data_IF_609150052750
#
_entry.id   IF_609150052750
#
_cell.length_a   1.000
_cell.length_b   1.000
_cell.length_c   1.000
_cell.angle_alpha   90.00
_cell.angle_beta   90.00
_cell.angle_gamma   90.00
#
_symmetry.space_group_name_H-M   'P 1'
#
loop_
_entity.id
_entity.type
_entity.pdbx_description
1 polymer ?
#
# COMPACT_ATOMS: atom_id res chain seq x y z
N UNK A 1 4.98 -3.16 15.24
CA UNK A 1 3.93 -3.20 14.45
C UNK A 1 2.72 -4.33 15.16
N UNK A 2 3.53 -5.09 15.57
CA UNK A 2 2.23 -6.65 16.25
C UNK A 2 1.90 -5.45 17.49
N UNK A 3 2.36 -4.86 18.61
CA UNK A 3 1.67 -4.23 20.05
C UNK A 3 1.00 -3.42 19.56
N UNK A 4 1.08 -2.44 18.46
CA UNK A 4 0.40 -1.35 18.41
C UNK A 4 -0.80 -2.26 17.91
N UNK A 5 -0.91 -3.02 16.88
CA UNK A 5 -2.03 -3.38 16.17
C UNK A 5 -3.03 -4.08 17.57
N UNK A 6 -2.27 -5.37 18.05
CA UNK A 6 -2.54 -6.13 19.01
C UNK A 6 -3.65 -5.09 20.15
N UNK A 7 -2.79 -3.98 20.75
CA UNK A 7 -3.53 -2.98 21.21
C UNK A 7 -4.71 -2.28 20.94
N UNK A 8 -4.85 -2.09 19.62
CA UNK A 8 -5.70 -1.39 18.66
C UNK A 8 -7.37 -1.99 19.00
N UNK A 9 -6.47 -3.27 18.18
CA UNK A 9 -7.73 -4.44 17.97
C UNK A 9 -8.11 -4.76 19.10
N UNK A 10 -7.68 -5.06 20.44
CA UNK A 10 -8.35 -5.80 21.47
C UNK A 10 -8.84 -4.72 22.16
N UNK A 11 -8.01 -3.14 22.52
CA UNK A 11 -8.95 -2.41 22.89
C UNK A 11 -10.57 -1.82 21.99
N UNK A 12 -10.08 -1.92 21.12
CA UNK A 12 -11.72 -2.15 20.46
C UNK A 12 -13.07 -3.14 20.25
N UNK A 13 -12.38 -4.20 20.91
CA UNK A 13 -13.37 -5.18 21.37
C UNK A 13 -13.97 -5.19 22.74
N UNK A 14 -12.67 -4.70 23.60
CA UNK A 14 -12.95 -4.37 24.81
C UNK A 14 -13.51 -3.02 25.76
N UNK A 15 -14.08 -1.98 24.70
CA UNK A 15 -14.39 -1.11 24.84
C UNK A 15 -15.93 -0.86 25.60
N UNK A 16 -16.29 -0.77 26.40
CA UNK A 16 -17.39 -0.70 27.14
C UNK A 16 -18.59 -0.63 26.23
N UNK A 17 -20.59 -1.24 26.24
CA UNK A 17 -21.16 -0.98 25.73
C UNK A 17 -20.61 -1.13 23.98
N UNK A 18 -20.16 -1.94 23.56
CA UNK A 18 -19.72 -2.33 21.50
C UNK A 18 -19.88 -0.47 21.36
N UNK A 19 -19.25 0.37 21.64
CA UNK A 19 -18.84 1.28 21.36
C UNK A 19 -18.10 1.46 19.89
N UNK A 20 -17.33 0.68 19.59
CA UNK A 20 -16.64 0.31 18.07
C UNK A 20 -17.44 -0.61 17.58
N UNK A 21 -18.73 -0.20 16.85
CA UNK A 21 -19.18 -0.93 16.04
C UNK A 21 -18.68 -1.77 15.12
N UNK A 22 -17.41 -1.20 14.11
CA UNK A 22 -16.70 -1.68 13.61
C UNK A 22 -15.51 -1.09 13.55
N UNK A 23 -14.57 -2.23 12.56
CA UNK A 23 -12.99 -1.76 12.65
C UNK A 23 -12.88 -1.92 11.10
N UNK A 24 -11.75 -0.91 10.56
CA UNK A 24 -10.99 -1.66 9.51
C UNK A 24 -9.43 -1.30 9.49
N UNK A 25 -9.01 -2.54 9.29
CA UNK A 25 -7.60 -2.30 9.42
C UNK A 25 -6.83 -2.59 7.81
N UNK A 26 -6.19 -1.81 7.90
CA UNK A 26 -5.38 -1.49 6.40
C UNK A 26 -3.79 -2.52 6.23
N UNK A 27 -4.12 -3.27 5.51
CA UNK A 27 -3.01 -4.32 5.30
C UNK A 27 -1.80 -2.97 4.72
N UNK A 28 -1.06 -4.19 3.00
CA UNK A 28 -0.55 -3.49 2.53
C UNK A 28 -0.21 -4.95 1.26
N UNK A 29 -0.25 -4.60 -0.08
CA UNK A 29 0.58 -5.64 -1.33
C UNK A 29 1.67 -6.32 -0.81
N UNK A 30 2.55 -5.66 -0.27
CA UNK A 30 3.91 -6.71 0.25
C UNK A 30 3.39 -7.63 0.98
N UNK A 31 2.52 -8.34 1.73
CA UNK A 31 2.45 -9.06 2.33
C UNK A 31 1.80 -10.53 1.51
N UNK A 32 1.68 -10.29 0.27
CA UNK A 32 1.82 -11.30 -0.82
C UNK A 32 3.14 -12.11 -0.65
N UNK A 33 3.06 -13.42 -1.20
CA UNK A 33 4.01 -14.25 -1.71
C UNK A 33 4.56 -13.57 -2.78
N UNK A 34 6.35 -14.15 -2.63
CA UNK A 34 6.60 -12.86 -3.88
C UNK A 34 6.31 -13.33 -4.89
N UNK A 35 6.28 -14.22 -4.88
CA UNK A 35 5.99 -15.35 -6.62
C UNK A 35 4.74 -15.08 -6.66
N UNK A 36 4.02 -14.62 -6.33
CA UNK A 36 2.17 -14.76 -6.94
C UNK A 36 1.97 -14.54 -7.63
N UNK A 37 1.04 -15.10 -8.38
CA UNK A 37 0.65 -15.11 -9.87
C UNK A 37 -0.48 -13.44 -10.19
N UNK A 38 0.09 -13.08 -11.09
CA UNK A 38 -0.70 -11.66 -11.77
C UNK A 38 -1.74 -11.50 -12.20
N UNK A 39 -2.97 -11.23 -11.92
CA UNK A 39 -3.02 -10.46 -10.88
C UNK A 39 -2.94 -11.06 -9.65
N UNK A 40 -2.31 -10.52 -8.48
CA UNK A 40 -2.36 -11.03 -7.30
C UNK A 40 -4.00 -11.06 -6.83
N UNK A 41 -4.71 -12.42 -6.70
CA UNK A 41 -5.72 -12.33 -5.94
C UNK A 41 -6.01 -13.09 -4.35
N UNK A 42 -6.84 -12.43 -3.68
CA UNK A 42 -6.52 -12.22 -2.18
C UNK A 42 -6.52 -14.02 -1.52
N UNK A 43 -7.08 -14.55 -2.24
CA UNK A 43 -7.08 -15.97 -2.04
C UNK A 43 -4.95 -16.90 -2.00
N UNK A 44 -4.04 -15.72 -2.75
CA UNK A 44 -2.81 -15.87 -2.71
C UNK A 44 -2.47 -15.80 -1.43
N UNK A 45 -2.55 -15.00 -0.54
CA UNK A 45 -2.56 -14.53 1.08
C UNK A 45 -1.95 -15.79 1.79
N UNK A 46 -0.80 -16.06 2.50
CA UNK A 46 -0.27 -17.13 2.87
C UNK A 46 -0.07 -18.70 2.06
N UNK A 47 0.38 -18.72 0.69
CA UNK A 47 -0.41 -19.31 -0.48
C UNK A 47 1.48 -19.77 -0.59
N UNK A 48 2.40 -19.17 -0.33
CA UNK A 48 3.82 -19.44 -0.50
C UNK A 48 4.58 -18.30 -0.21
N UNK A 49 6.16 -18.29 -0.04
CA UNK A 49 6.87 -17.77 0.78
C UNK A 49 6.86 -16.10 0.06
N UNK A 50 6.77 -15.45 1.61
CA UNK A 50 7.16 -14.09 1.42
C UNK A 50 8.58 -13.53 0.64
N UNK A 51 8.25 -11.92 0.11
CA UNK A 51 9.75 -11.60 0.07
C UNK A 51 10.56 -10.94 1.57
N UNK A 52 11.75 -11.44 1.19
CA UNK A 52 12.63 -11.66 2.36
C UNK A 52 13.13 -10.21 3.09
N UNK A 53 12.92 -9.27 2.02
CA UNK A 53 13.64 -7.94 2.87
C UNK A 53 12.18 -7.58 4.11
N UNK A 54 11.15 -7.62 3.59
CA UNK A 54 9.40 -7.49 4.04
C UNK A 54 8.62 -8.69 5.01
N UNK A 55 9.47 -9.64 5.05
CA UNK A 55 8.87 -10.62 6.05
C UNK A 55 8.32 -10.47 7.33
N UNK A 56 9.36 -9.44 8.13
CA UNK A 56 8.50 -9.34 9.66
C UNK A 56 7.62 -7.98 9.58
N UNK A 57 7.68 -7.55 8.63
CA UNK A 57 6.80 -6.40 8.36
C UNK A 57 5.45 -7.62 7.80
N UNK A 58 5.82 -8.44 7.11
CA UNK A 58 4.59 -8.82 6.52
C UNK A 58 3.50 -9.91 7.01
N UNK A 59 4.86 -10.60 8.01
CA UNK A 59 4.05 -11.39 9.60
C UNK A 59 3.28 -10.79 10.27
N UNK A 60 3.61 -9.54 10.70
CA UNK A 60 3.19 -9.05 11.51
C UNK A 60 1.62 -8.42 10.86
N UNK A 61 1.26 -7.90 9.53
CA UNK A 61 0.42 -7.37 9.14
C UNK A 61 -0.64 -8.84 8.89
N UNK A 62 0.06 -9.72 8.58
CA UNK A 62 -0.86 -10.92 8.21
C UNK A 62 -1.56 -11.20 9.60
N UNK A 63 -0.73 -11.45 10.84
CA UNK A 63 -1.15 -11.96 12.06
C UNK A 63 -2.18 -11.22 12.39
N UNK A 64 -2.62 -9.44 12.27
CA UNK A 64 -3.45 -8.78 12.45
C UNK A 64 -4.64 -8.76 11.68
N UNK A 65 -4.79 -9.37 10.44
CA UNK A 65 -5.93 -9.91 9.26
C UNK A 65 -6.73 -10.80 10.26
N UNK A 66 -5.70 -12.15 10.84
CA UNK A 66 -6.34 -13.15 11.50
C UNK A 66 -6.69 -12.90 12.63
N UNK A 67 -6.03 -11.71 13.54
CA UNK A 67 -6.88 -11.06 14.02
C UNK A 67 -8.06 -10.76 14.13
N UNK A 68 -7.91 -9.95 13.19
CA UNK A 68 -9.93 -9.51 12.75
C UNK A 68 -10.77 -10.81 12.57
N UNK A 69 -10.35 -11.54 11.97
CA UNK A 69 -11.28 -12.54 11.64
C UNK A 69 -11.45 -13.80 12.55
N UNK A 70 -10.76 -14.17 13.74
CA UNK A 70 -10.83 -14.44 14.43
C UNK A 70 -11.88 -13.92 15.70
N UNK A 71 -11.39 -12.51 15.64
CA UNK A 71 -12.32 -11.55 16.58
C UNK A 71 -13.70 -11.22 15.84
N UNK A 72 -14.11 -11.41 15.07
CA UNK A 72 -15.49 -11.84 14.40
C UNK A 72 -15.89 -13.01 14.61
N UNK A 73 -15.61 -14.26 14.14
CA UNK A 73 -15.46 -15.50 14.79
C UNK A 73 -16.18 -15.64 15.98
N UNK A 74 -15.24 -15.16 16.91
CA UNK A 74 -15.52 -15.37 18.64
C UNK A 74 -16.09 -14.35 19.18
N UNK A 75 -16.51 -13.02 19.12
CA UNK A 75 -16.97 -11.86 19.68
C UNK A 75 -17.63 -10.97 18.67
N UNK A 76 -18.16 -11.61 17.46
CA UNK A 76 -18.94 -10.98 16.63
C UNK A 76 -18.14 -9.58 16.46
N UNK A 77 -17.28 -8.66 16.45
CA UNK A 77 -16.74 -7.42 16.09
C UNK A 77 -16.45 -7.26 14.85
N UNK A 78 -17.50 -6.36 14.51
CA UNK A 78 -17.11 -5.74 12.89
C UNK A 78 -15.73 -5.59 12.54
N UNK A 79 -14.49 -6.52 12.44
CA UNK A 79 -13.56 -6.11 11.79
C UNK A 79 -13.22 -6.15 10.49
N UNK A 80 -13.13 -5.16 9.72
CA UNK A 80 -12.50 -5.84 8.03
C UNK A 80 -11.56 -5.31 7.44
N UNK A 81 -10.40 -5.68 6.31
CA UNK A 81 -8.88 -5.33 6.37
C UNK A 81 -9.10 -4.96 4.80
N UNK A 82 -8.37 -3.94 4.55
CA UNK A 82 -8.21 -3.54 3.16
C UNK A 82 -6.83 -3.39 3.07
N UNK A 83 -6.26 -4.02 1.83
CA UNK A 83 -5.28 -4.23 1.13
C UNK A 83 -4.80 -3.70 0.25
N UNK A 84 -4.09 -2.35 0.40
CA UNK A 84 -4.03 -0.89 -1.07
C UNK A 84 -2.65 -1.90 -1.30
N UNK A 85 -2.61 -1.34 -2.68
CA UNK A 85 -0.94 -0.89 -3.22
C UNK A 85 -0.29 0.17 -3.05
N UNK A 86 0.57 0.18 -3.68
CA UNK A 86 1.75 1.18 -3.72
C UNK A 86 1.48 2.50 -3.70
N UNK A 87 1.22 3.29 -2.66
CA UNK A 87 0.52 4.66 -2.34
C UNK A 87 1.49 5.61 -2.72
N UNK A 88 0.69 6.77 -3.19
CA UNK A 88 1.55 8.32 -3.19
C UNK A 88 0.34 9.08 -2.83
N UNK A 89 1.25 10.33 -2.78
CA UNK A 89 0.32 11.69 -2.64
C UNK A 89 0.63 12.68 -2.05
N UNK A 90 -0.06 13.73 -1.50
CA UNK A 90 0.52 14.75 -0.69
C UNK A 90 1.05 14.03 0.95
N UNK A 91 2.18 14.61 1.05
CA UNK A 91 2.30 14.09 2.94
C UNK A 91 2.72 13.09 2.54
N UNK A 92 3.25 12.04 1.94
CA UNK A 92 4.63 11.10 1.39
C UNK A 92 5.85 11.80 2.16
N UNK A 93 6.47 9.82 2.04
CA UNK A 93 8.10 10.80 2.36
C UNK A 93 8.91 11.19 0.86
N UNK A 94 9.29 12.64 0.79
CA UNK A 94 10.06 12.73 -0.04
C UNK A 94 11.55 12.83 0.28
N UNK A 95 12.03 12.00 0.95
CA UNK A 95 13.25 11.96 1.27
C UNK A 95 14.46 11.34 0.50
N UNK A 96 15.41 12.50 0.37
CA UNK A 96 16.17 12.06 -0.73
C UNK A 96 16.93 10.35 -1.11
N UNK A 97 17.09 9.89 0.21
CA UNK A 97 17.60 8.68 0.47
C UNK A 97 16.86 7.73 1.11
N UNK A 98 15.28 7.60 1.54
CA UNK A 98 14.47 7.38 2.55
C UNK A 98 13.05 7.37 1.65
N UNK A 99 12.89 7.45 0.68
CA UNK A 99 11.78 7.74 -0.28
C UNK A 99 11.23 6.40 -0.97
N UNK A 100 9.98 5.99 -1.12
CA UNK A 100 9.34 5.32 -1.71
C UNK A 100 9.75 5.66 -3.38
N UNK A 101 9.79 4.70 -4.33
CA UNK A 101 9.48 4.52 -6.17
C UNK A 101 8.89 5.72 -6.34
N UNK A 102 7.87 6.17 -6.08
CA UNK A 102 7.35 7.18 -7.15
C UNK A 102 7.73 8.95 -6.23
N UNK A 103 7.82 9.11 -4.92
CA UNK A 103 8.29 10.23 -4.14
C UNK A 103 9.65 10.57 -4.78
N UNK A 104 10.16 9.22 -4.57
CA UNK A 104 11.66 9.57 -4.98
C UNK A 104 11.76 10.16 -6.57
N UNK A 105 11.27 10.00 -7.37
CA UNK A 105 11.00 10.22 -8.78
C UNK A 105 10.56 11.65 -8.73
N UNK A 106 9.39 12.17 -8.22
CA UNK A 106 8.94 13.07 -8.69
C UNK A 106 9.94 14.30 -7.60
N UNK A 107 10.69 14.20 -6.58
CA UNK A 107 11.72 15.00 -5.82
C UNK A 107 13.04 14.95 -7.48
N UNK A 108 13.47 14.35 -7.33
CA UNK A 108 14.39 13.84 -8.84
C UNK A 108 14.28 14.67 -9.91
N UNK A 109 12.84 14.57 -10.48
CA UNK A 109 12.43 15.43 -11.53
C UNK A 109 12.18 17.15 -11.12
N UNK A 110 12.13 17.41 -10.06
CA UNK A 110 11.95 18.73 -9.44
C UNK A 110 13.18 19.50 -9.29
N UNK A 111 14.00 18.46 -8.55
CA UNK A 111 15.83 19.00 -8.40
C UNK A 111 16.06 19.13 -10.02
N UNK A 112 15.99 18.71 -10.59
CA UNK A 112 16.60 18.46 -12.46
C UNK A 112 16.20 19.61 -13.02
N UNK A 113 14.78 20.08 -12.73
CA UNK A 113 14.13 21.26 -13.62
C UNK A 113 14.67 22.33 -12.58
N UNK A 114 14.83 22.44 -11.66
CA UNK A 114 15.51 23.27 -10.81
C UNK A 114 16.65 24.33 -10.80
N UNK A 115 17.60 23.05 -10.81
CA UNK A 115 19.21 23.29 -11.32
C UNK A 115 19.22 23.14 -13.11
N UNK A 116 18.44 23.08 -13.66
CA UNK A 116 18.74 22.70 -14.88
C UNK A 116 18.94 21.61 -15.73
N UNK A 117 19.05 20.77 -14.96
CA UNK A 117 19.99 19.25 -15.48
C UNK A 117 19.36 19.10 -16.69
N UNK A 118 20.33 18.37 -17.43
CA UNK A 118 19.73 17.86 -18.72
C UNK A 118 19.47 16.40 -18.53
N UNK A 119 19.26 15.61 -18.28
CA UNK A 119 19.11 14.42 -17.84
C UNK A 119 18.85 13.72 -16.14
N UNK A 120 18.07 12.70 -15.83
CA UNK A 120 17.71 12.26 -14.66
C UNK A 120 18.18 10.76 -15.00
N UNK A 121 18.84 10.15 -14.46
CA UNK A 121 19.30 8.76 -13.99
C UNK A 121 18.36 7.85 -13.27
N UNK A 122 17.52 7.43 -14.25
CA UNK A 122 16.62 6.03 -13.27
C UNK A 122 17.17 4.71 -12.86
N UNK A 123 17.72 4.42 -12.46
CA UNK A 123 18.27 3.05 -12.16
C UNK A 123 17.49 2.09 -12.49
N UNK A 124 17.88 0.61 -13.35
CA UNK A 124 16.99 -0.65 -13.73
C UNK A 124 16.91 -0.04 -14.80
N UNK A 125 16.12 -0.75 -15.95
CA UNK A 125 15.96 -1.52 -17.25
C UNK A 125 14.19 -0.15 -17.37
N UNK A 126 13.87 0.01 -16.37
CA UNK A 126 12.42 0.51 -16.26
C UNK A 126 11.31 -0.37 -17.31
N UNK A 127 11.46 -1.77 -17.27
CA UNK A 127 10.50 -2.85 -17.23
C UNK A 127 9.96 -3.44 -16.92
N UNK A 128 10.18 -3.13 -15.62
CA UNK A 128 9.31 -3.69 -14.01
C UNK A 128 7.61 -2.63 -14.15
N UNK A 129 6.58 -3.46 -14.13
CA UNK A 129 5.37 -2.82 -13.74
C UNK A 129 4.82 -2.41 -12.78
N UNK A 130 4.41 -1.75 -12.24
CA UNK A 130 3.90 -1.37 -10.67
C UNK A 130 2.60 -0.81 -10.68
N UNK A 131 1.75 -1.22 -9.98
CA UNK A 131 0.35 -0.27 -9.69
C UNK A 131 1.04 0.79 -8.32
N UNK A 132 -0.06 1.55 -8.55
CA UNK A 132 0.06 2.97 -8.20
C UNK A 132 -1.33 3.41 -7.52
N UNK A 133 -1.88 3.57 -5.81
CA UNK A 133 -2.81 3.97 -5.66
C UNK A 133 -2.91 5.74 -5.06
N UNK A 134 -4.01 6.40 -5.91
CA UNK A 134 -3.84 8.12 -4.74
C UNK A 134 -4.06 7.88 -3.70
N UNK A 135 -3.71 8.63 -2.43
CA UNK A 135 -3.72 8.44 -1.09
C UNK A 135 -5.07 8.97 -1.19
N UNK A 136 -5.58 10.31 -1.81
CA UNK A 136 -6.60 10.19 -1.57
C UNK A 136 -7.99 9.23 -1.95
N UNK A 137 -7.69 8.61 -3.32
CA UNK A 137 -8.80 7.43 -3.63
C UNK A 137 -9.07 5.89 -2.29
N UNK A 138 -7.86 6.11 -1.40
CA UNK A 138 -7.45 5.29 -0.81
C UNK A 138 -8.51 5.71 0.37
N UNK A 139 -8.53 7.17 0.66
CA UNK A 139 -9.46 7.43 1.67
C UNK A 139 -10.79 7.06 1.40
N UNK A 140 -10.75 7.41 0.32
CA UNK A 140 -13.01 7.28 -0.58
C UNK A 140 -12.93 6.26 -0.69
N UNK A 141 -11.83 4.87 -0.24
CA UNK A 141 -12.46 3.37 -0.58
C UNK A 141 -12.24 3.12 1.29
N UNK A 142 -11.52 3.51 1.94
CA UNK A 142 -11.76 3.09 3.54
C UNK A 142 -12.89 3.74 3.91
N UNK A 143 -13.66 5.10 3.42
CA UNK A 143 -15.07 4.98 4.12
C UNK A 143 -15.74 4.26 2.99
N UNK A 144 -15.91 4.31 2.51
CA UNK A 144 -16.99 3.68 1.59
C UNK A 144 -16.75 2.32 2.15
N UNK A 145 -15.61 1.37 2.38
CA UNK A 145 -16.03 0.00 3.16
C UNK A 145 -15.89 0.33 4.82
N UNK A 146 -15.94 1.41 4.73
CA UNK A 146 -16.69 1.57 6.50
C UNK A 146 -18.29 1.86 6.24
N UNK A 147 -18.83 2.19 5.62
CA UNK A 147 -19.85 2.67 5.31
C UNK A 147 -20.90 1.55 4.70
N UNK A 148 -20.50 0.62 3.89
CA UNK A 148 -21.13 -0.46 3.03
C UNK A 148 -20.62 -1.87 2.90
N UNK A 149 -19.60 -2.58 3.53
CA UNK A 149 -19.04 -3.60 3.58
C UNK A 149 -18.80 -4.29 5.10
N UNK A 150 -19.08 -5.34 5.38
CA UNK A 150 -19.42 -6.19 6.78
C UNK A 150 -18.35 -7.82 6.08
N UNK A 151 -18.40 -8.25 4.99
CA UNK A 151 -17.73 -9.15 4.40
C UNK A 151 -18.30 -11.03 4.90
N UNK A 152 -19.45 -10.55 5.20
CA UNK A 152 -20.46 -11.52 5.97
C UNK A 152 -20.68 -12.38 4.02
N UNK A 153 -20.37 -13.47 4.19
CA UNK A 153 -21.13 -14.29 2.69
C UNK A 153 -21.95 -15.29 3.72
N UNK A 154 -23.32 -15.28 3.81
CA UNK A 154 -24.32 -16.68 4.04
C UNK A 154 -23.56 -18.13 3.37
N UNK A 155 -23.41 -18.50 4.58
CA UNK A 155 -23.09 -20.03 4.50
C UNK A 155 -21.29 -20.65 5.21
N UNK A 156 -21.06 -19.86 6.27
CA UNK A 156 -20.00 -20.10 7.68
C UNK A 156 -18.43 -20.11 6.88
N UNK A 157 -18.27 -19.62 5.89
CA UNK A 157 -17.00 -19.01 5.68
C UNK A 157 -16.39 -17.87 6.18
N UNK A 158 -16.52 -17.22 7.34
CA UNK A 158 -15.88 -16.00 7.62
C UNK A 158 -14.44 -15.40 7.13
N UNK A 159 -14.89 -15.16 6.14
CA UNK A 159 -13.15 -15.34 4.92
C UNK A 159 -13.52 -13.49 5.16
N UNK A 160 -13.47 -12.91 6.14
CA UNK A 160 -13.80 -11.56 6.21
C UNK A 160 -12.26 -10.39 5.97
N UNK A 161 -11.42 -10.85 4.82
CA UNK A 161 -10.56 -10.27 4.37
C UNK A 161 -11.29 -9.61 3.15
N UNK A 162 -10.97 -8.53 2.59
CA UNK A 162 -11.01 -8.03 1.13
C UNK A 162 -11.48 -9.02 0.24
N UNK A 163 -12.24 -8.92 -1.09
CA UNK A 163 -12.15 -9.68 -2.30
C UNK A 163 -12.86 -10.92 -2.51
N UNK A 164 -13.85 -11.61 -1.72
CA UNK A 164 -14.15 -12.89 -2.35
C UNK A 164 -16.14 -12.22 -3.06
N UNK A 165 -16.37 -11.27 -3.08
CA UNK A 165 -17.27 -11.36 -3.93
C UNK A 165 -17.22 -10.60 -5.38
N UNK A 166 -17.72 -10.35 -6.23
CA UNK A 166 -17.71 -9.40 -7.14
C UNK A 166 -17.59 -7.74 -7.26
N UNK A 167 -16.94 -7.84 -6.55
CA UNK A 167 -16.48 -6.37 -5.90
C UNK A 167 -14.99 -5.68 -5.92
N UNK A 168 -13.91 -7.00 -6.02
CA UNK A 168 -12.57 -6.79 -5.96
C UNK A 168 -11.66 -5.69 -7.13
N UNK A 169 -13.15 -5.73 -8.03
CA UNK A 169 -12.79 -4.62 -9.44
C UNK A 169 -12.75 -3.19 -9.11
N UNK A 170 -13.20 -2.79 -7.47
CA UNK A 170 -13.44 -1.51 -7.15
C UNK A 170 -12.54 -0.29 -7.39
N UNK A 171 -11.52 -0.81 -7.49
CA UNK A 171 -10.15 0.26 -7.06
C UNK A 171 -9.02 0.20 -7.82
N UNK A 172 -9.52 -0.45 -9.70
CA UNK A 172 -8.72 0.00 -10.48
C UNK A 172 -8.84 1.30 -11.17
N UNK A 173 -8.17 2.02 -10.29
CA UNK A 173 -7.72 2.82 -11.48
C UNK A 173 -5.84 3.13 -11.00
N UNK A 174 -5.10 2.48 -11.65
CA UNK A 174 -3.82 2.27 -11.65
C UNK A 174 -4.05 3.15 -12.74
N UNK A 175 -3.01 4.56 -12.50
CA UNK A 175 -1.96 4.91 -13.85
C UNK A 175 -1.01 4.62 -14.03
N UNK A 176 -0.46 4.56 -15.19
CA UNK A 176 0.79 4.33 -15.73
C UNK A 176 1.51 5.84 -16.40
N UNK A 177 2.48 5.29 -15.26
CA UNK A 177 3.53 6.47 -15.10
C UNK A 177 4.59 6.47 -16.65
N UNK A 178 4.28 7.13 -17.75
CA UNK A 178 5.74 7.23 -18.34
C UNK A 178 6.89 8.15 -18.27
N UNK A 179 7.90 8.42 -18.42
CA UNK A 179 9.25 9.06 -17.84
C UNK A 179 10.07 8.81 -19.25
N UNK A 180 9.44 9.90 -19.92
CA UNK A 180 10.37 10.53 -21.69
C UNK A 180 11.72 11.15 -21.59
N UNK A 181 11.91 11.56 -20.40
CA UNK A 181 13.13 12.63 -19.94
C UNK A 181 14.08 11.68 -19.23
N UNK A 182 13.84 10.53 -18.59
CA UNK A 182 14.98 9.34 -17.75
C UNK A 182 15.73 8.55 -18.44
N UNK A 183 16.88 8.61 -17.96
CA UNK A 183 18.07 7.76 -18.56
C UNK A 183 17.90 6.78 -17.73
N UNK A 184 17.53 5.38 -18.32
CA UNK A 184 17.90 4.00 -17.33
C UNK A 184 19.05 3.65 -17.37
N UNK A 185 19.45 3.32 -16.17
CA UNK A 185 21.14 2.70 -16.22
C UNK A 185 20.63 1.19 -15.88
N UNK A 186 21.18 0.60 -16.82
CA UNK A 186 20.71 -1.32 -16.52
C UNK A 186 22.02 -1.60 -15.88
N UNK A 187 22.77 -1.02 -15.84
CA UNK A 187 24.09 -1.55 -15.34
C UNK A 187 23.65 -2.03 -13.17
N UNK A 188 22.59 -1.35 -13.04
CA UNK A 188 22.14 -1.35 -11.79
C UNK A 188 20.93 -2.24 -11.68
N UNK A 189 20.67 -3.22 -10.86
CA UNK A 189 20.10 -4.42 -10.86
C UNK A 189 18.08 -3.99 -11.11
N UNK A 190 17.16 -4.71 -11.95
CA UNK A 190 15.86 -4.25 -12.00
C UNK A 190 15.35 -4.68 -10.32
N UNK A 191 15.90 -4.01 -9.57
CA UNK A 191 14.96 -3.90 -8.15
C UNK A 191 13.77 -3.53 -7.95
N UNK A 192 13.54 -3.26 -6.65
CA UNK A 192 12.33 -2.28 -6.05
C UNK A 192 13.68 -1.21 -6.00
N UNK A 193 13.29 -0.18 -6.20
CA UNK A 193 14.07 1.36 -5.60
C UNK A 193 13.65 1.35 -4.43
N UNK A 194 14.37 0.36 -3.51
CA UNK A 194 14.36 0.80 -1.97
C UNK A 194 15.73 1.72 -1.74
N UNK A 195 15.27 2.63 -1.10
CA UNK A 195 16.00 3.71 -1.08
C UNK A 195 16.32 3.24 1.06
N UNK A 196 17.36 2.68 1.22
CA UNK A 196 17.60 1.69 2.16
C UNK A 196 17.31 1.86 3.24
N UNK A 197 16.77 1.47 3.85
CA UNK A 197 16.56 1.97 5.20
C UNK A 197 17.76 1.99 6.27
N UNK A 198 18.10 3.08 6.82
CA UNK A 198 19.23 3.43 8.04
C UNK A 198 18.54 4.28 8.67
N UNK A 199 17.76 3.81 10.02
CA UNK A 199 16.81 5.27 10.32
C UNK A 199 17.64 5.76 11.08
N UNK A 200 17.96 7.01 11.14
CA UNK A 200 17.91 8.23 11.83
C UNK A 200 16.82 9.65 11.19
N UNK A 201 15.85 10.23 11.43
CA UNK A 201 15.98 12.28 11.80
C UNK A 201 15.56 12.31 10.61
N UNK A 202 14.16 13.70 10.87
CA UNK A 202 14.10 14.65 10.16
C UNK A 202 13.28 14.87 9.50
N UNK A 203 11.83 15.34 9.92
CA UNK A 203 10.90 15.58 9.19
C UNK A 203 10.79 16.96 8.30
N UNK A 204 11.24 16.98 6.81
CA UNK A 204 10.93 17.69 5.52
C UNK A 204 9.53 18.03 4.94
N UNK A 205 9.24 19.12 5.19
CA UNK A 205 7.73 19.82 4.19
C UNK A 205 7.62 19.59 2.72
N UNK A 206 6.75 19.38 2.45
CA UNK A 206 6.71 18.56 0.68
C UNK A 206 6.39 19.92 -0.01
N UNK A 207 7.38 20.58 -0.73
CA UNK A 207 7.32 21.48 -1.38
C UNK A 207 5.97 21.83 -1.74
N UNK A 208 6.06 23.21 -1.37
CA UNK A 208 4.19 23.91 -1.62
C UNK A 208 4.14 24.12 -3.18
N UNK A 209 3.05 23.53 -3.54
CA UNK A 209 2.05 23.92 -5.07
C UNK A 209 2.49 22.37 -5.57
N UNK A 210 2.76 20.59 -4.79
CA UNK A 210 2.53 19.77 -5.56
C UNK A 210 0.93 19.58 -5.81
N UNK A 211 -0.05 20.58 -6.48
CA UNK A 211 -0.81 20.42 -7.13
C UNK A 211 -0.89 20.44 -8.69
N UNK A 212 -0.57 19.41 -8.90
CA UNK A 212 -0.64 19.19 -10.66
C UNK A 212 -1.13 17.83 -11.20
N UNK A 213 -2.38 18.20 -11.78
CA UNK A 213 -2.93 16.84 -12.31
C UNK A 213 -1.94 16.25 -13.41
N UNK A 214 -1.39 14.93 -13.17
CA UNK A 214 -0.58 14.31 -14.36
C UNK A 214 -1.72 13.40 -15.33
N UNK A 215 -1.44 14.09 -16.55
CA UNK A 215 -2.35 13.90 -17.30
C UNK A 215 -1.41 12.82 -18.18
N UNK A 216 -1.90 11.45 -18.38
CA UNK A 216 -0.22 10.97 -18.90
C UNK A 216 -1.61 10.22 -20.67
N UNK A 217 -0.84 10.38 -21.86
CA UNK A 217 -1.05 10.06 -23.16
C UNK A 217 -0.43 9.53 -23.82
N UNK A 218 -0.62 8.22 -24.27
CA UNK A 218 0.03 8.10 -25.91
C UNK A 218 -0.26 6.32 -25.88
N UNK A 219 -0.57 5.76 -27.01
CA UNK A 219 -0.06 4.22 -28.09
C UNK A 219 -1.12 3.53 -27.55
#
# INVERSE_FOLDING_TARGET
>A
NLQIQINIIDAALRCAGGVVRKLLFVGSSCIYPKLAPQPISESALLSAPLEPTNEWYAVAKIADIKMCQTYRIQHGLDGISAMPTNLYGSHDNFHPENSHVLPALIRRFHKAKISGAKEVVVWGTGSPLREFLHVDDLADVVVFLMDRYSGKREGGDNKGACGDGEGGSWVRKGGRVGLDEARWDAKEADGQLEAGWNGVGGEDPAPPGAGGYVQVVCG
#
